data_IF_173977589171
#
_entry.id   IF_173977589171
#
_cell.length_a   1.000
_cell.length_b   1.000
_cell.length_c   1.000
_cell.angle_alpha   90.00
_cell.angle_beta   90.00
_cell.angle_gamma   90.00
#
_symmetry.space_group_name_H-M   'P 1'
#
loop_
_entity.id
_entity.type
_entity.pdbx_description
1 polymer ?
#
# COMPACT_ATOMS: atom_id res chain seq x y z
N UNK A 1 8.40 10.71 22.04
CA UNK A 1 8.12 9.74 21.57
C UNK A 1 7.08 11.11 20.90
N UNK A 2 6.41 10.83 19.52
CA UNK A 2 5.27 11.77 18.78
C UNK A 2 4.20 10.59 18.50
N UNK A 3 3.47 10.04 19.47
CA UNK A 3 2.87 9.13 19.89
C UNK A 3 2.12 9.22 19.01
N UNK A 4 0.51 8.36 18.05
CA UNK A 4 -0.42 8.22 17.38
C UNK A 4 -1.08 9.04 18.48
N UNK A 5 -2.16 10.07 18.48
CA UNK A 5 -3.14 10.98 18.95
C UNK A 5 -3.95 9.37 19.41
N UNK A 6 -4.72 8.02 18.46
CA UNK A 6 -5.36 6.89 18.94
C UNK A 6 -4.82 6.26 19.60
N UNK A 7 -4.91 5.65 21.23
CA UNK A 7 -4.27 4.45 21.66
C UNK A 7 -4.29 3.68 21.14
N UNK A 8 -5.53 3.12 20.34
CA UNK A 8 -5.99 1.30 19.69
C UNK A 8 -5.25 1.27 18.28
N UNK A 9 -4.75 2.27 17.69
CA UNK A 9 -4.18 1.96 16.80
C UNK A 9 -2.78 1.16 16.72
N UNK A 10 -2.30 0.48 15.34
CA UNK A 10 -1.25 0.12 15.87
C UNK A 10 0.35 0.15 15.94
N UNK A 11 0.75 -0.14 17.14
CA UNK A 11 2.55 0.07 17.30
C UNK A 11 2.86 -1.05 17.08
N UNK A 12 4.67 -0.25 17.87
CA UNK A 12 5.54 -1.41 17.84
C UNK A 12 5.29 -2.01 18.93
N UNK A 13 5.59 -3.29 19.03
CA UNK A 13 5.94 -4.00 20.28
C UNK A 13 7.19 -4.00 21.27
N UNK A 14 7.42 -4.41 22.50
CA UNK A 14 7.95 -3.51 23.07
C UNK A 14 9.48 -4.67 22.60
N UNK A 15 10.77 -3.56 22.84
CA UNK A 15 11.66 -4.48 22.01
C UNK A 15 12.25 -4.01 20.01
N UNK A 16 10.74 -3.54 19.96
CA UNK A 16 10.74 -3.75 18.57
C UNK A 16 10.79 -2.32 17.41
N UNK A 17 11.51 -2.32 16.72
CA UNK A 17 12.01 -1.36 15.63
C UNK A 17 11.33 -1.79 14.22
N UNK A 18 11.67 -0.49 13.32
CA UNK A 18 10.97 -0.36 11.84
C UNK A 18 12.18 -0.22 11.38
N UNK A 19 12.60 -1.12 10.58
CA UNK A 19 13.79 -0.87 9.46
C UNK A 19 13.21 -0.75 7.91
N UNK A 20 13.39 1.19 7.52
CA UNK A 20 13.44 1.16 6.43
C UNK A 20 14.39 0.46 5.01
N UNK A 21 13.90 -0.60 4.00
CA UNK A 21 15.15 -1.21 3.85
C UNK A 21 14.89 -0.72 2.28
N UNK A 22 16.10 -0.98 1.60
CA UNK A 22 16.16 -1.06 -0.06
C UNK A 22 16.72 -2.20 -0.09
N UNK A 23 16.03 -2.72 -1.49
CA UNK A 23 16.71 -4.10 -2.01
C UNK A 23 16.68 -3.38 -3.53
N UNK A 24 17.71 -4.21 -4.23
CA UNK A 24 18.27 -4.59 -5.58
C UNK A 24 17.84 -5.89 -5.76
N UNK A 25 17.04 -5.96 -7.17
CA UNK A 25 16.28 -7.13 -7.72
C UNK A 25 17.14 -7.61 -8.65
N UNK A 26 18.45 -6.73 -9.04
CA UNK A 26 18.99 -7.93 -10.05
C UNK A 26 20.43 -8.64 -9.09
N UNK A 27 20.22 -8.10 -8.03
CA UNK A 27 21.62 -8.56 -7.39
C UNK A 27 21.51 -9.31 -6.06
N UNK A 28 20.23 -8.64 -5.57
CA UNK A 28 19.34 -9.33 -4.18
C UNK A 28 19.82 -8.91 -2.96
N UNK A 29 20.85 -7.46 -2.81
CA UNK A 29 21.16 -7.06 -2.30
C UNK A 29 20.23 -6.35 -1.27
N UNK A 30 20.13 -6.21 -0.02
CA UNK A 30 19.49 -5.67 0.94
C UNK A 30 20.00 -4.83 2.03
N UNK A 31 19.91 -3.14 1.94
CA UNK A 31 20.04 -2.45 2.59
C UNK A 31 19.14 -1.57 3.73
N UNK A 32 19.15 -1.59 5.01
CA UNK A 32 18.96 -1.06 5.98
C UNK A 32 19.55 0.40 5.72
N UNK A 33 18.28 1.40 5.21
CA UNK A 33 19.18 2.99 5.00
C UNK A 33 18.67 3.19 6.27
N UNK A 34 17.74 3.74 6.88
CA UNK A 34 17.06 4.17 8.51
C UNK A 34 16.23 2.99 9.44
N UNK A 35 16.92 3.28 10.68
CA UNK A 35 16.22 2.27 11.37
C UNK A 35 15.54 2.93 12.81
N UNK A 36 14.62 2.93 13.07
CA UNK A 36 14.33 3.73 14.85
C UNK A 36 12.95 2.64 15.60
N UNK A 37 12.79 3.01 16.93
CA UNK A 37 11.73 2.77 17.49
C UNK A 37 10.90 3.77 17.63
N UNK A 38 10.15 3.67 16.00
CA UNK A 38 9.09 4.41 15.89
C UNK A 38 8.45 3.60 14.59
N UNK A 39 7.02 3.94 14.00
CA UNK A 39 6.48 2.97 13.79
C UNK A 39 6.18 3.42 12.14
N UNK A 40 7.34 2.50 11.39
CA UNK A 40 7.54 3.23 9.80
C UNK A 40 6.54 1.98 9.31
N UNK A 41 5.56 2.66 8.13
CA UNK A 41 5.16 2.05 7.39
C UNK A 41 4.81 2.49 5.94
N UNK A 42 5.19 1.71 4.90
CA UNK A 42 4.87 1.99 3.55
C UNK A 42 5.22 2.47 2.46
N UNK A 43 6.21 2.43 2.39
CA UNK A 43 7.49 3.40 1.84
C UNK A 43 7.43 3.08 0.05
N UNK A 44 7.29 4.74 -0.44
CA UNK A 44 6.66 4.98 -1.91
C UNK A 44 8.36 5.69 -2.32
N UNK A 45 8.22 5.45 -3.89
CA UNK A 45 9.51 6.35 -4.51
C UNK A 45 8.84 7.70 -4.86
N UNK A 46 9.43 8.92 -5.10
CA UNK A 46 8.97 10.51 -5.63
C UNK A 46 9.73 9.85 -7.06
N UNK A 47 9.19 10.38 -8.64
CA UNK A 47 9.33 9.86 -9.51
C UNK A 47 10.88 10.13 -10.29
N UNK A 48 11.60 11.53 -9.17
CA UNK A 48 12.92 11.92 -9.42
C UNK A 48 13.89 10.37 -9.01
N UNK A 49 13.64 9.44 -7.93
CA UNK A 49 14.06 8.52 -7.30
C UNK A 49 14.85 9.30 -6.28
N UNK A 50 14.76 10.70 -5.93
CA UNK A 50 15.84 11.78 -4.95
C UNK A 50 14.98 11.37 -3.68
N UNK A 51 13.57 10.71 -3.23
CA UNK A 51 13.05 10.29 -2.21
C UNK A 51 12.23 9.58 -1.62
N UNK A 52 12.94 9.15 -0.95
CA UNK A 52 11.50 7.68 -0.02
C UNK A 52 10.24 8.57 0.81
N UNK A 53 8.99 8.37 0.25
CA UNK A 53 8.15 8.50 1.10
C UNK A 53 7.80 7.91 1.54
N UNK A 54 7.33 8.14 2.91
CA UNK A 54 6.88 6.87 4.19
C UNK A 54 5.97 7.32 5.41
N UNK A 55 5.28 6.40 6.04
CA UNK A 55 4.31 7.29 7.14
C UNK A 55 4.92 6.52 8.18
N UNK A 56 5.13 7.46 9.51
CA UNK A 56 5.90 7.58 10.31
C UNK A 56 4.75 8.28 12.01
N UNK A 57 4.32 7.07 12.55
CA UNK A 57 3.20 7.21 13.70
C UNK A 57 2.51 8.14 12.74
N UNK A 58 1.37 7.76 12.26
CA UNK A 58 0.58 8.49 10.63
C UNK A 58 0.77 9.82 10.50
N UNK A 59 1.80 10.44 10.20
CA UNK A 59 2.40 11.55 9.76
C UNK A 59 3.37 10.99 8.41
N UNK A 60 3.66 12.11 7.26
CA UNK A 60 4.15 11.93 6.03
C UNK A 60 5.81 12.13 6.56
N UNK A 61 6.80 11.53 6.09
CA UNK A 61 8.31 11.91 6.05
C UNK A 61 8.60 11.38 4.55
N UNK A 62 9.53 12.24 4.46
CA UNK A 62 10.72 11.36 3.42
C UNK A 62 12.26 11.43 3.78
N UNK A 63 12.78 10.77 3.25
CA UNK A 63 14.23 10.57 3.13
C UNK A 63 14.81 10.32 2.34
N UNK A 64 16.37 10.61 1.94
CA UNK A 64 16.96 10.00 0.67
C UNK A 64 17.06 8.27 0.58
N UNK A 65 17.08 7.63 -0.94
CA UNK A 65 17.23 6.32 -0.96
C UNK A 65 18.64 5.65 -0.16
N UNK A 66 19.41 6.50 -0.21
CA UNK A 66 20.90 5.95 0.92
C UNK A 66 20.86 6.73 2.35
N UNK A 67 19.95 6.90 2.41
CA UNK A 67 19.60 7.81 3.95
C UNK A 67 20.30 8.44 4.35
N UNK A 68 21.33 9.54 3.62
CA UNK A 68 21.89 10.44 3.75
C UNK A 68 21.67 11.96 3.87
N UNK A 69 20.18 12.44 3.72
CA UNK A 69 19.37 13.50 3.90
C UNK A 69 17.89 13.28 4.57
N UNK A 70 17.74 13.48 5.25
CA UNK A 70 16.64 13.33 6.04
C UNK A 70 16.72 12.43 7.63
N UNK A 71 15.57 12.31 8.08
CA UNK A 71 13.89 12.37 8.15
C UNK A 71 13.51 14.11 8.17
N UNK A 72 12.90 14.24 7.29
CA UNK A 72 12.23 15.61 6.92
C UNK A 72 10.59 14.99 7.23
N UNK A 73 9.88 16.08 7.80
CA UNK A 73 8.87 15.72 7.55
C UNK A 73 8.17 16.40 6.59
N UNK A 74 6.71 16.33 5.87
CA UNK A 74 5.86 16.20 4.97
C UNK A 74 4.61 17.04 6.07
N UNK A 75 4.98 17.93 5.84
CA UNK A 75 3.32 18.93 6.72
C UNK A 75 1.81 18.66 6.22
N UNK A 76 0.88 17.80 7.07
CA UNK A 76 -0.48 17.58 6.47
C UNK A 76 -1.51 18.40 7.45
N UNK A 77 -0.64 19.25 7.89
CA UNK A 77 -1.85 20.34 9.32
C UNK A 77 -3.05 20.53 8.23
N UNK A 78 -4.21 21.16 8.42
CA UNK A 78 -4.68 20.08 10.17
C UNK A 78 -5.12 18.74 10.20
N UNK A 79 -4.95 18.38 8.63
CA UNK A 79 -4.89 16.45 8.80
C UNK A 79 -3.64 15.50 8.97
N UNK A 80 -3.28 15.54 10.77
CA UNK A 80 -2.10 14.32 11.22
C UNK A 80 -2.35 13.44 11.67
N UNK A 81 -3.41 12.35 11.25
CA UNK A 81 -3.41 11.61 11.77
C UNK A 81 -4.22 10.48 10.60
N UNK A 82 -2.76 9.82 10.05
CA UNK A 82 -2.83 9.36 8.78
C UNK A 82 -3.33 8.06 8.38
N UNK A 83 -4.19 7.23 7.66
CA UNK A 83 -3.56 5.80 7.72
C UNK A 83 -2.36 5.57 6.90
N UNK A 84 -2.03 4.11 7.03
CA UNK A 84 -0.74 4.08 6.32
C UNK A 84 -0.71 4.30 4.85
N UNK A 85 -1.85 4.11 4.56
CA UNK A 85 -1.87 4.35 2.42
C UNK A 85 -2.11 5.70 2.46
N UNK A 86 -0.92 5.87 1.05
CA UNK A 86 -0.29 7.19 0.35
C UNK A 86 -0.14 6.46 -0.96
N UNK A 87 -0.30 7.69 -2.03
CA UNK A 87 0.04 7.52 -2.97
C UNK A 87 0.41 9.00 -3.37
N UNK A 88 2.28 8.35 -4.21
CA UNK A 88 2.42 9.92 -4.98
C UNK A 88 1.58 9.94 -6.14
N UNK A 89 1.39 10.96 -6.31
CA UNK A 89 0.43 11.90 -7.88
C UNK A 89 1.31 11.46 -9.27
N UNK A 90 1.00 11.19 -9.87
CA UNK A 90 1.80 11.11 -11.37
C UNK A 90 2.05 12.37 -11.94
N UNK A 91 1.51 13.64 -11.44
CA UNK A 91 2.34 14.79 -11.70
C UNK A 91 3.36 15.12 -10.94
N UNK A 92 4.53 14.23 -9.66
CA UNK A 92 5.50 14.31 -9.43
C UNK A 92 5.32 15.78 -8.21
N UNK A 93 4.06 16.47 -8.01
CA UNK A 93 3.71 17.37 -7.21
C UNK A 93 2.77 17.30 -5.55
N UNK A 94 2.09 16.22 -5.84
CA UNK A 94 1.06 15.91 -5.12
C UNK A 94 1.34 14.24 -4.07
N UNK A 95 0.70 14.19 -3.44
CA UNK A 95 0.26 12.89 -2.51
C UNK A 95 -0.97 12.92 -2.16
N UNK A 96 -1.76 11.89 -2.43
CA UNK A 96 -2.57 11.41 -1.92
C UNK A 96 -2.78 10.75 -0.75
N UNK A 97 -3.43 10.81 0.39
CA UNK A 97 -3.46 10.26 1.44
C UNK A 97 -4.88 9.63 2.11
N UNK A 98 -4.51 8.22 2.26
CA UNK A 98 -6.02 7.94 3.49
C UNK A 98 -5.73 8.86 5.08
N UNK A 99 -7.14 9.32 5.71
CA UNK A 99 -6.69 9.51 6.76
C UNK A 99 -7.66 8.55 7.64
N UNK A 100 -7.03 8.61 8.85
CA UNK A 100 -8.55 8.25 10.06
C UNK A 100 -9.59 8.44 10.23
N UNK A 101 -9.65 9.97 9.57
CA UNK A 101 -10.58 10.34 9.92
C UNK A 101 -12.15 9.61 8.91
N UNK A 102 -11.63 8.88 8.13
CA UNK A 102 -12.08 8.17 7.01
C UNK A 102 -12.19 8.55 6.18
N UNK A 103 -11.56 9.65 5.57
CA UNK A 103 -11.59 10.57 4.13
C UNK A 103 -10.24 10.05 3.39
N UNK A 104 -10.23 10.40 1.54
CA UNK A 104 -9.21 11.22 1.20
C UNK A 104 -8.77 12.14 0.97
N UNK A 105 -7.45 12.53 1.01
CA UNK A 105 -7.39 13.57 0.92
C UNK A 105 -6.22 14.01 -0.21
N UNK A 106 -5.75 15.26 -0.86
CA UNK A 106 -4.52 15.40 -1.88
C UNK A 106 -3.77 17.01 -1.03
N UNK A 107 -2.62 16.10 -0.93
CA UNK A 107 -1.45 17.19 -0.51
C UNK A 107 -0.17 17.55 -0.93
N UNK A 108 0.42 18.84 -1.29
CA UNK A 108 1.28 19.09 -2.14
C UNK A 108 2.65 18.31 -1.40
N UNK A 109 3.58 17.55 -2.50
CA UNK A 109 4.43 16.84 -2.15
C UNK A 109 5.56 17.83 -0.82
N UNK A 110 5.84 18.60 -0.89
CA UNK A 110 6.67 19.57 -0.40
C UNK A 110 5.73 20.11 1.63
N UNK A 111 4.93 19.83 1.10
CA UNK A 111 3.78 19.64 2.68
C UNK A 111 3.01 21.01 2.20
N UNK A 112 1.71 21.06 2.98
CA UNK A 112 0.61 22.00 2.62
C UNK A 112 -0.74 21.71 3.66
N UNK A 113 -1.42 22.44 3.24
CA UNK A 113 -3.02 22.40 3.70
C UNK A 113 -3.78 21.27 2.51
N UNK A 114 -4.08 20.16 3.55
CA UNK A 114 -4.92 19.50 2.70
C UNK A 114 -6.08 19.17 2.17
N UNK A 115 -6.62 19.26 1.46
CA UNK A 115 -7.93 19.30 0.56
C UNK A 115 -8.55 18.12 0.34
N UNK A 116 -9.59 17.96 0.75
CA UNK A 116 -10.69 16.80 1.10
C UNK A 116 -10.89 16.17 -0.36
N UNK A 117 -10.89 14.92 -0.90
CA UNK A 117 -11.69 14.32 -1.91
C UNK A 117 -13.04 13.97 -2.19
N UNK A 118 -13.20 13.16 -1.02
CA UNK A 118 -14.67 12.29 -0.71
C UNK A 118 -15.80 12.50 0.01
N UNK A 119 -16.54 12.46 -0.44
CA UNK A 119 -17.63 12.60 0.41
C UNK A 119 -18.06 12.05 2.15
N UNK A 120 -18.69 12.17 2.58
CA UNK A 120 -18.91 11.83 3.84
C UNK A 120 -19.76 10.90 3.65
N UNK A 121 -19.62 9.55 4.68
CA UNK A 121 -20.55 8.38 3.94
C UNK A 121 -21.02 8.06 5.47
N UNK A 122 -20.24 8.43 6.74
CA UNK A 122 -20.69 8.09 8.40
C UNK A 122 -19.61 7.23 9.09
N UNK A 123 -19.73 7.07 10.12
CA UNK A 123 -18.15 6.44 10.91
C UNK A 123 -18.21 4.68 10.58
N UNK A 124 -19.09 4.19 9.80
CA UNK A 124 -19.16 2.91 9.31
C UNK A 124 -18.70 2.57 7.77
N UNK A 125 -18.35 3.60 7.39
CA UNK A 125 -17.74 3.73 5.82
C UNK A 125 -15.68 4.07 6.26
N UNK A 126 -14.81 3.14 5.24
CA UNK A 126 -13.89 3.89 4.94
C UNK A 126 -13.21 3.61 3.65
N UNK A 127 -12.47 4.82 3.37
CA UNK A 127 -12.16 5.05 2.22
C UNK A 127 -10.19 4.33 2.27
N UNK A 128 -9.77 3.34 1.72
CA UNK A 128 -8.65 2.77 1.98
C UNK A 128 -7.79 3.02 0.53
N UNK A 129 -6.84 3.48 0.10
CA UNK A 129 -6.28 4.26 -1.11
C UNK A 129 -5.02 3.40 -1.37
N UNK A 130 -5.47 2.76 -2.42
CA UNK A 130 -4.71 2.05 -3.58
C UNK A 130 -3.66 1.84 -4.74
N UNK A 131 -4.58 3.03 -5.69
CA UNK A 131 -4.75 3.00 -6.86
C UNK A 131 -4.05 4.83 -7.11
N UNK A 132 -4.02 4.66 -8.34
CA UNK A 132 -3.69 6.23 -9.04
C UNK A 132 -3.85 5.39 -10.64
N UNK A 133 -4.54 6.49 -11.19
CA UNK A 133 -4.81 6.10 -12.71
C UNK A 133 -3.40 6.78 -13.43
N UNK A 134 -2.86 6.21 -14.32
CA UNK A 134 -1.66 7.18 -15.03
C UNK A 134 -1.75 8.21 -15.14
N UNK A 135 -2.66 8.58 -15.63
CA UNK A 135 -3.23 10.21 -16.25
C UNK A 135 -3.43 11.04 -14.67
N UNK A 136 -3.74 10.37 -13.93
CA UNK A 136 -4.34 10.81 -12.48
C UNK A 136 -5.42 11.57 -12.75
N UNK A 137 -5.91 11.24 -12.83
CA UNK A 137 -7.47 11.78 -13.35
C UNK A 137 -8.70 10.76 -12.25
N UNK A 138 -8.19 9.29 -12.07
CA UNK A 138 -9.04 8.54 -11.03
C UNK A 138 -8.21 7.56 -9.74
N UNK A 139 -8.97 8.07 -8.96
CA UNK A 139 -8.10 6.77 -7.66
C UNK A 139 -8.71 5.94 -7.60
N UNK A 140 -8.33 4.82 -7.33
CA UNK A 140 -9.16 3.54 -6.96
C UNK A 140 -8.65 3.10 -5.42
N UNK A 141 -9.29 2.74 -4.76
CA UNK A 141 -9.72 2.44 -3.18
C UNK A 141 -10.43 1.30 -2.55
N UNK A 142 -10.29 0.85 -1.71
CA UNK A 142 -11.39 -0.42 -1.09
C UNK A 142 -12.08 0.69 -0.18
N UNK A 143 -13.51 0.40 -0.66
CA UNK A 143 -14.65 0.81 0.21
C UNK A 143 -15.26 -0.03 0.89
N UNK A 144 -14.64 0.18 2.26
CA UNK A 144 -14.88 -1.02 3.64
C UNK A 144 -16.05 -0.15 3.86
N UNK A 145 -17.08 -1.22 4.28
CA UNK A 145 -18.50 -1.05 4.82
C UNK A 145 -18.54 -1.95 6.10
N UNK A 146 -18.72 -1.46 7.60
CA UNK A 146 -19.12 -2.09 8.88
C UNK A 146 -20.97 -2.05 8.86
N UNK A 147 -21.14 -3.38 8.76
CA UNK A 147 -22.67 -4.02 9.21
C UNK A 147 -22.86 -4.62 10.25
N UNK A 148 -24.43 -4.78 10.52
CA UNK A 148 -24.52 -6.05 11.23
C UNK A 148 -23.62 -7.28 10.68
N UNK A 149 -23.17 -8.56 11.84
CA UNK A 149 -22.15 -9.36 10.99
C UNK A 149 -21.10 -9.25 10.33
N UNK A 150 -21.02 -8.29 10.13
CA UNK A 150 -19.25 -8.36 9.63
C UNK A 150 -18.76 -6.94 9.07
N UNK A 151 -17.91 -6.92 8.31
CA UNK A 151 -17.38 -6.19 7.10
C UNK A 151 -17.40 -6.73 5.66
N UNK A 152 -17.87 -5.89 5.04
CA UNK A 152 -16.73 -6.22 3.58
C UNK A 152 -16.46 -5.35 2.67
N UNK A 153 -15.70 -5.16 1.64
CA UNK A 153 -14.94 -4.51 1.06
C UNK A 153 -15.20 -4.89 -0.57
N UNK A 154 -15.47 -3.24 -1.16
CA UNK A 154 -15.44 -3.54 -2.96
C UNK A 154 -14.95 -2.33 -3.03
N UNK A 155 -13.78 -2.26 -4.43
CA UNK A 155 -13.00 -1.95 -4.98
C UNK A 155 -14.02 -0.56 -5.55
N UNK A 156 -13.64 1.03 -5.79
CA UNK A 156 -14.33 1.68 -5.86
C UNK A 156 -13.55 2.72 -6.83
N UNK A 157 -14.20 3.42 -7.91
CA UNK A 157 -13.15 4.65 -8.07
C UNK A 157 -13.65 5.55 -8.16
N UNK A 158 -12.77 6.39 -8.45
CA UNK A 158 -13.51 8.05 -7.64
C UNK A 158 -12.59 9.15 -8.66
N UNK A 159 -12.83 10.07 -8.94
CA UNK A 159 -12.54 11.34 -9.91
C UNK A 159 -11.69 11.99 -8.60
N UNK A 160 -10.04 12.00 -8.90
CA UNK A 160 -9.42 12.49 -8.45
C UNK A 160 -9.55 14.04 -7.58
N UNK A 161 -10.10 14.48 -8.48
CA UNK A 161 -10.92 15.81 -8.09
C UNK A 161 -12.07 15.94 -7.33
N UNK A 162 -12.87 14.97 -7.25
CA UNK A 162 -13.38 14.37 -5.70
C UNK A 162 -14.67 13.90 -6.65
N UNK A 163 -15.84 13.55 -6.40
CA UNK A 163 -17.24 13.41 -6.60
C UNK A 163 -17.81 11.73 -6.13
N UNK A 164 -18.82 11.65 -6.76
CA UNK A 164 -19.38 10.02 -7.12
C UNK A 164 -18.43 9.35 -7.00
N UNK A 165 -18.24 8.03 -6.69
CA UNK A 165 -17.28 6.67 -6.56
C UNK A 165 -18.35 5.53 -7.78
N UNK A 166 -17.45 5.17 -8.50
CA UNK A 166 -18.26 3.84 -9.28
C UNK A 166 -17.58 2.69 -8.01
N UNK A 167 -18.06 1.69 -8.43
CA UNK A 167 -17.92 0.48 -7.99
C UNK A 167 -17.90 -0.48 -8.64
N UNK A 168 -16.69 -1.43 -8.53
CA UNK A 168 -16.49 -1.88 -9.57
C UNK A 168 -16.76 -3.70 -9.14
N UNK A 169 -16.69 -3.90 -7.90
CA UNK A 169 -17.23 -5.41 -7.19
C UNK A 169 -18.43 -4.87 -6.25
N UNK A 170 -19.14 -6.04 -6.21
CA UNK A 170 -20.42 -6.29 -5.58
C UNK A 170 -20.22 -6.67 -4.05
N UNK A 171 -18.52 -6.49 -3.17
CA UNK A 171 -18.73 -7.09 -2.08
C UNK A 171 -18.75 -8.39 -1.67
N UNK A 172 -18.55 -9.40 -2.58
CA UNK A 172 -19.48 -10.94 -2.69
C UNK A 172 -17.56 -11.60 -1.76
N UNK A 173 -16.84 -11.22 -1.90
CA UNK A 173 -15.77 -11.60 -0.95
C UNK A 173 -15.15 -10.15 -0.96
N UNK A 174 -13.86 -11.22 0.87
CA UNK A 174 -13.01 -9.51 0.80
C UNK A 174 -11.64 -9.21 -0.35
N UNK A 175 -11.59 -8.34 -0.93
CA UNK A 175 -10.37 -7.44 -1.31
C UNK A 175 -9.64 -6.64 -0.43
N UNK A 176 -8.76 -6.39 -1.29
CA UNK A 176 -7.66 -5.44 -1.34
C UNK A 176 -6.22 -4.72 -1.89
N UNK A 177 -6.07 -3.76 -1.93
CA UNK A 177 -4.49 -3.70 -2.60
C UNK A 177 -4.97 -3.57 -3.93
N UNK A 178 -5.96 -2.70 -4.52
CA UNK A 178 -6.02 -2.34 -5.92
C UNK A 178 -5.12 -1.38 -6.66
N UNK A 179 -4.32 -1.77 -6.86
CA UNK A 179 -3.00 -0.50 -8.39
C UNK A 179 -3.38 -0.29 -9.69
N UNK A 180 -3.41 0.37 -10.39
CA UNK A 180 -3.03 0.62 -11.72
C UNK A 180 -1.87 -0.23 -12.54
N UNK A 181 -2.06 -0.65 -13.86
CA UNK A 181 -0.65 -0.56 -14.17
C UNK A 181 -0.54 0.33 -15.06
N UNK A 182 1.08 0.45 -15.17
CA UNK A 182 1.64 1.60 -15.62
C UNK A 182 1.10 2.17 -17.05
N UNK A 183 0.33 1.34 -17.32
CA UNK A 183 -0.32 1.50 -19.32
C UNK A 183 -2.08 2.18 -18.46
N UNK A 184 -2.24 1.81 -17.56
CA UNK A 184 -3.62 2.02 -16.84
C UNK A 184 -4.82 1.00 -17.55
N UNK A 185 -4.15 -0.15 -18.36
CA UNK A 185 -4.98 -1.34 -18.94
C UNK A 185 -5.74 -2.52 -18.10
N UNK A 186 -4.88 -2.24 -16.70
CA UNK A 186 -5.56 -3.04 -15.91
C UNK A 186 -5.41 -2.70 -14.48
N UNK A 187 -6.31 -3.09 -13.55
CA UNK A 187 -6.10 -3.00 -12.00
C UNK A 187 -6.00 -4.06 -11.57
N UNK A 188 -4.88 -4.72 -10.67
CA UNK A 188 -4.30 -5.47 -9.90
C UNK A 188 -4.76 -5.25 -8.50
N UNK A 189 -5.42 -6.55 -7.74
CA UNK A 189 -5.52 -6.59 -6.64
C UNK A 189 -5.52 -7.59 -5.60
N UNK A 190 -5.64 -7.53 -4.30
CA UNK A 190 -5.50 -9.40 -3.66
C UNK A 190 -6.82 -9.60 -3.33
N UNK A 191 -7.72 -10.68 -3.72
CA UNK A 191 -9.23 -11.15 -2.88
C UNK A 191 -8.97 -12.64 -2.56
N UNK A 192 -10.19 -12.59 -1.95
CA UNK A 192 -10.69 -14.09 -1.54
C UNK A 192 -11.37 -14.39 -2.58
N UNK A 193 -11.75 -14.56 -3.65
CA UNK A 193 -12.77 -14.94 -5.00
C UNK A 193 -12.60 -16.76 -5.01
N UNK A 194 -11.07 -16.37 -5.07
CA UNK A 194 -10.72 -18.06 -5.32
C UNK A 194 -10.64 -19.24 -4.27
N UNK A 195 -10.84 -18.54 -3.18
CA UNK A 195 -10.94 -19.00 -1.52
C UNK A 195 -11.36 -19.99 -1.20
N UNK A 196 -10.97 -21.24 -0.84
CA UNK A 196 -11.62 -22.59 -0.49
C UNK A 196 -11.80 -22.42 0.97
N UNK A 197 -11.05 -21.72 1.83
CA UNK A 197 -11.03 -21.59 3.12
C UNK A 197 -11.02 -19.45 3.47
N UNK A 198 -11.49 -19.45 4.65
CA UNK A 198 -11.53 -17.94 5.24
C UNK A 198 -9.87 -17.55 4.85
N UNK A 199 -9.86 -16.49 4.39
CA UNK A 199 -8.42 -15.72 4.56
C UNK A 199 -7.54 -15.75 3.11
N UNK A 200 -8.01 -17.22 2.69
CA UNK A 200 -6.91 -17.56 1.26
C UNK A 200 -7.06 -16.51 -0.06
N UNK A 201 -6.36 -15.26 0.58
CA UNK A 201 -6.26 -14.32 -0.66
C UNK A 201 -4.89 -14.60 -1.84
N UNK A 202 -5.44 -14.21 -3.12
CA UNK A 202 -4.75 -14.66 -4.04
C UNK A 202 -4.60 -13.56 -4.65
N UNK A 203 -3.58 -13.15 -5.77
CA UNK A 203 -3.87 -12.35 -6.71
C UNK A 203 -4.28 -12.67 -8.15
N UNK A 204 -5.11 -11.08 -8.04
CA UNK A 204 -6.27 -10.74 -9.27
C UNK A 204 -5.83 -9.55 -10.42
N UNK A 205 -6.27 -9.49 -11.28
CA UNK A 205 -6.62 -8.48 -12.17
C UNK A 205 -7.78 -7.97 -12.61
N UNK A 206 -7.94 -6.78 -13.45
CA UNK A 206 -9.42 -6.84 -14.01
C UNK A 206 -8.81 -5.40 -14.66
N UNK A 207 -10.06 -5.30 -16.06
CA UNK A 207 -10.27 -3.92 -16.67
C UNK A 207 -10.32 -3.22 -15.54
N UNK A 208 -10.25 -1.67 -15.79
CA UNK A 208 -11.38 -0.53 -15.21
C UNK A 208 -12.23 -0.50 -15.05
N UNK A 209 -12.96 -1.37 -16.50
CA UNK A 209 -14.35 -1.25 -16.28
C UNK A 209 -15.15 -2.36 -15.17
N UNK A 210 -14.07 -3.34 -14.60
CA UNK A 210 -14.80 -4.08 -13.64
C UNK A 210 -14.77 -5.72 -14.17
N UNK A 211 -14.37 -5.58 -15.88
CA UNK A 211 -14.68 -7.03 -16.59
C UNK A 211 -13.18 -7.50 -16.92
N UNK A 212 -13.18 -8.94 -17.35
CA UNK A 212 -11.78 -9.53 -17.58
C UNK A 212 -10.91 -9.91 -16.29
N UNK A 213 -11.65 -10.12 -15.03
CA UNK A 213 -11.22 -11.24 -13.60
C UNK A 213 -10.66 -12.21 -14.75
N UNK A 214 -9.12 -12.23 -14.04
CA UNK A 214 -7.92 -13.04 -14.10
C UNK A 214 -7.39 -13.24 -12.88
N UNK A 215 -7.36 -14.61 -12.25
CA UNK A 215 -6.37 -14.66 -10.88
C UNK A 215 -4.93 -14.98 -11.60
N UNK A 216 -4.03 -14.77 -10.63
CA UNK A 216 -2.55 -14.89 -11.18
C UNK A 216 -1.53 -15.84 -10.18
N UNK A 217 -1.87 -15.43 -9.08
CA UNK A 217 -1.22 -16.83 -7.69
C UNK A 217 -2.04 -18.01 -7.44
N UNK A 218 -2.08 -19.21 -7.34
CA UNK A 218 -2.38 -20.21 -7.17
C UNK A 218 -1.78 -20.86 -5.82
N UNK A 219 -1.20 -20.77 -5.08
CA UNK A 219 -0.45 -21.57 -4.00
C UNK A 219 -1.07 -21.67 -2.98
N UNK A 220 -0.65 -21.83 -1.73
CA UNK A 220 -1.33 -22.24 -0.18
C UNK A 220 -1.15 -21.39 0.46
N UNK A 221 -0.05 -20.27 0.28
CA UNK A 221 0.34 -19.17 0.79
C UNK A 221 -0.86 -17.83 0.72
N UNK A 222 -0.83 -16.88 1.31
CA UNK A 222 -1.63 -16.09 1.51
C UNK A 222 -1.11 -14.34 0.48
N UNK A 223 -2.18 -14.41 -0.25
CA UNK A 223 -0.64 -13.11 -1.51
C UNK A 223 -1.97 -11.77 -1.44
N UNK A 224 -0.50 -11.13 -0.72
CA UNK A 224 -1.60 -9.53 -0.21
C UNK A 224 -0.52 -8.42 -1.48
N UNK A 225 -1.15 -7.57 -1.82
CA UNK A 225 -0.72 -5.79 -2.31
C UNK A 225 0.44 -6.26 -3.84
N UNK A 226 -0.25 -6.29 -4.94
CA UNK A 226 1.19 -6.40 -5.89
C UNK A 226 0.79 -5.67 -6.35
N UNK A 227 2.42 -4.95 -6.31
CA UNK A 227 2.97 -3.83 -6.72
C UNK A 227 3.76 -4.27 -7.89
N UNK A 228 3.20 -3.44 -9.50
CA UNK A 228 3.95 -3.29 -10.79
C UNK A 228 5.35 -2.49 -10.86
N UNK A 229 6.28 -2.85 -11.25
CA UNK A 229 7.44 -1.94 -11.63
C UNK A 229 7.08 -1.29 -12.71
N UNK A 230 7.16 0.58 -12.52
CA UNK A 230 7.40 1.25 -13.89
C UNK A 230 7.42 1.08 -14.97
N UNK A 231 8.60 -0.06 -15.45
CA UNK A 231 8.61 -0.70 -16.83
C UNK A 231 7.63 -1.21 -17.13
N UNK A 232 6.60 -1.98 -15.90
CA UNK A 232 5.36 -2.92 -16.54
C UNK A 232 5.93 -4.49 -16.52
N UNK A 233 7.75 -4.68 -16.11
CA UNK A 233 7.96 -6.36 -16.21
C UNK A 233 8.23 -7.44 -15.21
N UNK A 234 7.87 -6.59 -14.46
CA UNK A 234 7.66 -7.59 -12.96
C UNK A 234 6.53 -6.73 -11.91
N UNK A 235 6.12 -7.94 -11.21
CA UNK A 235 5.28 -7.66 -10.03
C UNK A 235 5.91 -8.31 -8.78
N UNK A 236 5.75 -7.24 -7.59
CA UNK A 236 6.16 -7.89 -6.51
C UNK A 236 4.87 -7.64 -5.31
N UNK A 237 5.22 -8.77 -4.49
CA UNK A 237 3.79 -8.53 -3.29
C UNK A 237 4.62 -9.11 -2.14
N UNK A 238 2.98 -9.06 -1.11
CA UNK A 238 3.97 -9.68 0.19
C UNK A 238 3.14 -11.21 0.39
N UNK A 239 3.94 -11.79 1.04
CA UNK A 239 3.11 -13.54 0.80
C UNK A 239 3.47 -13.96 2.42
N UNK A 240 2.00 -14.00 3.29
CA UNK A 240 1.79 -14.57 4.58
C UNK A 240 1.84 -15.99 4.16
N UNK A 241 1.94 -16.68 5.56
CA UNK A 241 1.93 -18.08 5.77
C UNK A 241 0.56 -18.46 5.53
N UNK A 242 0.15 -19.64 5.16
CA UNK A 242 -0.94 -20.42 5.03
C UNK A 242 -1.64 -20.13 5.98
N UNK A 243 -2.99 -19.90 6.08
CA UNK A 243 -3.93 -19.58 7.06
C UNK A 243 -4.28 -18.21 7.93
N UNK A 244 -3.12 -17.62 7.39
CA UNK A 244 -3.30 -16.47 8.02
C UNK A 244 -4.72 -15.14 7.45
N UNK A 245 -5.38 -14.73 8.04
CA UNK A 245 -6.50 -13.85 7.93
C UNK A 245 -5.89 -12.73 8.00
N UNK A 246 -6.72 -11.86 6.88
CA UNK A 246 -6.32 -10.15 6.81
C UNK A 246 -4.96 -10.41 6.25
N UNK A 247 -3.95 -9.31 6.38
CA UNK A 247 -2.85 -9.05 6.54
C UNK A 247 -2.34 -8.20 7.66
N UNK A 248 -2.42 -9.03 8.66
CA UNK A 248 -1.71 -8.84 9.92
C UNK A 248 -0.35 -8.22 9.82
N UNK A 249 0.09 -7.24 11.15
CA UNK A 249 1.46 -6.96 11.28
C UNK A 249 2.19 -8.12 12.08
N UNK A 250 3.78 -7.93 11.91
CA UNK A 250 4.28 -9.00 13.24
C UNK A 250 4.52 -10.44 12.77
N UNK A 251 4.28 -10.61 11.42
CA UNK A 251 4.58 -11.79 10.95
C UNK A 251 5.59 -12.35 9.97
N UNK A 252 6.45 -13.91 10.21
CA UNK A 252 6.97 -14.20 9.28
C UNK A 252 6.64 -14.16 8.06
N UNK A 253 7.05 -12.76 7.33
CA UNK A 253 6.59 -12.53 5.74
C UNK A 253 7.75 -12.86 4.71
N UNK A 254 7.25 -13.19 3.00
CA UNK A 254 8.20 -13.37 2.32
C UNK A 254 8.13 -12.07 1.56
N UNK A 255 8.83 -11.54 1.01
CA UNK A 255 8.67 -11.15 -0.42
C UNK A 255 8.99 -11.54 -1.52
N UNK A 256 8.27 -11.68 -2.80
CA UNK A 256 7.68 -12.54 -3.66
C UNK A 256 7.89 -11.58 -5.37
N UNK A 257 9.04 -11.87 -6.05
CA UNK A 257 9.10 -11.24 -7.69
C UNK A 257 8.37 -12.27 -8.11
N UNK A 258 7.32 -11.75 -9.29
CA UNK A 258 7.07 -12.48 -10.19
C UNK A 258 6.75 -11.76 -11.38
N UNK A 259 6.49 -12.57 -12.84
CA UNK A 259 6.24 -11.60 -13.86
C UNK A 259 4.57 -11.08 -14.01
N UNK A 260 4.13 -9.88 -15.00
CA UNK A 260 2.86 -9.49 -14.37
C UNK A 260 2.00 -10.58 -14.78
N UNK A 261 1.97 -11.75 -15.18
CA UNK A 261 0.93 -12.68 -14.99
C UNK A 261 1.18 -13.82 -14.28
N UNK A 262 1.66 -13.29 -12.85
CA UNK A 262 2.14 -14.69 -12.04
C UNK A 262 2.73 -15.53 -12.35
N UNK A 263 3.86 -15.78 -13.59
CA UNK A 263 4.81 -16.75 -13.66
C UNK A 263 5.87 -16.08 -13.20
N UNK A 264 6.90 -17.50 -13.34
CA UNK A 264 8.39 -16.74 -12.95
C UNK A 264 8.71 -16.20 -11.61
N UNK A 265 7.76 -16.98 -10.34
CA UNK A 265 7.94 -16.60 -9.37
C UNK A 265 8.87 -16.78 -8.29
N UNK A 266 9.73 -15.86 -7.99
CA UNK A 266 11.08 -16.28 -6.64
C UNK A 266 11.01 -15.67 -5.61
N UNK A 267 11.23 -15.98 -4.46
CA UNK A 267 11.28 -15.14 -3.22
C UNK A 267 12.77 -14.21 -3.58
N UNK A 268 12.53 -13.30 -2.80
CA UNK A 268 13.43 -12.05 -2.59
C UNK A 268 13.76 -11.75 -1.16
N UNK A 269 13.32 -12.14 -0.68
CA UNK A 269 13.48 -11.72 1.05
C UNK A 269 12.58 -12.37 1.99
N UNK A 270 13.31 -12.86 3.55
CA UNK A 270 12.11 -13.57 4.36
C UNK A 270 11.98 -12.60 5.54
N UNK A 271 11.42 -11.94 6.27
CA UNK A 271 11.66 -11.22 7.49
C UNK A 271 10.39 -11.16 8.70
N UNK A 272 10.23 -10.92 9.51
CA UNK A 272 9.42 -10.20 10.28
C UNK A 272 8.52 -9.20 9.97
N UNK A 273 7.27 -9.59 9.46
CA UNK A 273 7.08 -7.70 8.74
C UNK A 273 5.01 -8.22 8.68
N UNK A 274 4.51 -7.69 7.65
CA UNK A 274 2.90 -7.97 7.49
C UNK A 274 2.84 -6.56 7.26
N UNK A 275 1.16 -5.84 7.51
CA UNK A 275 0.59 -4.52 7.69
C UNK A 275 1.64 -3.48 7.53
N UNK A 276 2.05 -2.29 7.14
CA UNK A 276 3.21 -1.55 6.65
C UNK A 276 4.53 -1.89 6.04
N UNK A 277 4.38 -2.87 5.71
CA UNK A 277 5.70 -3.30 4.99
C UNK A 277 5.83 -2.88 3.12
N UNK A 278 4.75 -3.24 3.01
CA UNK A 278 4.72 -2.49 1.50
C UNK A 278 3.21 -2.69 1.11
N UNK A 279 2.21 -1.51 1.60
CA UNK A 279 1.17 -1.13 1.21
C UNK A 279 0.66 -0.33 0.38
N UNK A 280 2.06 -0.22 0.26
CA UNK A 280 1.81 1.37 -1.53
C UNK A 280 2.86 1.04 -1.96
N UNK A 281 2.96 1.30 -3.81
CA UNK A 281 3.77 0.76 -4.56
C UNK A 281 5.36 0.79 -3.86
N UNK A 282 6.34 0.19 -3.85
CA UNK A 282 7.17 0.38 -3.67
C UNK A 282 8.38 0.71 -4.37
N UNK A 283 8.24 0.66 -5.84
CA UNK A 283 9.04 0.25 -6.89
C UNK A 283 10.25 1.50 -6.82
N UNK A 284 11.37 1.81 -7.13
CA UNK A 284 12.27 2.67 -7.49
C UNK A 284 11.60 2.91 -9.07
N UNK A 285 11.93 4.18 -9.72
CA UNK A 285 11.44 4.65 -11.18
C UNK A 285 12.47 4.01 -11.67
N UNK A 286 13.34 3.24 -11.69
CA UNK A 286 14.50 2.76 -12.65
C UNK A 286 14.01 1.57 -12.42
N UNK A 287 12.54 0.67 -12.24
CA UNK A 287 12.45 -0.51 -11.93
C UNK A 287 13.39 -1.48 -11.34
N UNK A 288 14.63 -1.28 -10.89
CA UNK A 288 15.87 -2.64 -10.12
C UNK A 288 14.97 -2.40 -8.85
N UNK A 289 14.68 -1.16 -8.17
CA UNK A 289 15.08 -1.12 -6.70
C UNK A 289 13.60 -1.45 -6.08
N UNK A 290 13.30 -1.71 -4.95
CA UNK A 290 12.44 -1.94 -4.24
C UNK A 290 12.44 -1.32 -2.47
N UNK A 291 11.64 -0.05 -1.99
CA UNK A 291 11.80 0.11 -0.90
C UNK A 291 10.46 -0.77 0.31
N UNK A 292 10.58 -0.88 1.46
CA UNK A 292 9.98 -1.73 2.16
C UNK A 292 10.58 -1.75 3.78
N UNK A 293 9.27 -1.85 4.98
CA UNK A 293 9.39 -1.53 6.06
C UNK A 293 9.66 -3.43 6.59
N UNK A 294 10.69 -3.41 7.43
CA UNK A 294 10.83 -4.98 8.50
C UNK A 294 10.59 -4.56 9.63
N UNK A 295 10.09 -5.27 10.79
CA UNK A 295 9.96 -5.32 11.83
C UNK A 295 10.80 -6.00 13.19
N UNK A 296 11.98 -6.20 13.00
CA UNK A 296 12.61 -7.03 13.80
C UNK A 296 12.48 -6.63 15.46
N UNK A 297 12.53 -7.81 16.42
CA UNK A 297 12.86 -7.57 17.64
C UNK A 297 14.25 -8.30 18.19
N UNK A 298 14.38 -6.88 19.28
CA UNK A 298 15.76 -7.77 19.70
C UNK A 298 15.84 -8.17 20.34
#
# INVERSE_FOLDING_TARGET
MRQRPDPNVRRLLPRQSSELVVLDITTGISTVIYDAQELFEAPNWTLDGRWLVYNADGRLWRISPDGSDGPHRINTAPVEDLNNDHLLAPDGINIYVSANDSHLYVVPLTGGTPKRITGDQGDNYRHYLHGVSPDGATLAYVALSKVPGGIFTRLALVPSAGGEPTYLTDGSYQIDGPEYTPDGAWIYYNGEAAARRPGHAQLFRMRPDGTGIEQLTHDDRVNWFPHLSPDGAWMVYISFPQGTLGHPADKAVILRLARPDGSDIRDLDAFNGGQGTINVPSWAPGSDRLAYVRYPVA
#
